data_IF_074470292170
#
_entry.id   IF_074470292170
#
_cell.length_a   1.000
_cell.length_b   1.000
_cell.length_c   1.000
_cell.angle_alpha   90.00
_cell.angle_beta   90.00
_cell.angle_gamma   90.00
#
_symmetry.space_group_name_H-M   'P 1'
#
loop_
_entity.id
_entity.type
_entity.pdbx_description
1 polymer ?
#
# COMPACT_ATOMS: atom_id res chain seq x y z
N UNK A 1 12.37 9.16 9.84
CA UNK A 1 11.84 7.90 10.07
C UNK A 1 11.04 7.40 9.78
N UNK A 2 10.53 6.23 8.83
CA UNK A 2 9.15 5.95 8.90
C UNK A 2 8.52 5.11 9.84
N UNK A 3 7.78 5.17 10.42
CA UNK A 3 7.28 3.82 11.49
C UNK A 3 6.66 3.17 10.68
N UNK A 4 7.03 1.88 11.31
CA UNK A 4 5.91 0.51 11.07
C UNK A 4 4.50 0.86 11.00
N UNK A 5 3.88 1.59 11.61
CA UNK A 5 2.38 1.37 11.75
C UNK A 5 1.97 2.22 10.64
N UNK A 6 3.17 3.33 10.64
CA UNK A 6 2.18 4.41 9.56
C UNK A 6 2.61 3.93 7.78
N UNK A 7 3.38 2.90 7.72
CA UNK A 7 3.55 1.82 6.57
C UNK A 7 1.84 1.24 6.42
N UNK A 8 1.73 0.72 7.94
CA UNK A 8 0.66 -0.38 7.78
C UNK A 8 -0.66 0.84 7.41
N UNK A 9 -0.56 1.83 7.73
CA UNK A 9 -2.09 2.77 7.56
C UNK A 9 -1.91 2.71 6.22
N UNK A 10 -0.83 3.32 5.72
CA UNK A 10 -1.09 3.91 4.13
C UNK A 10 -1.27 2.62 3.58
N UNK A 11 -0.70 1.38 3.68
CA UNK A 11 -1.26 -0.03 2.98
C UNK A 11 -2.89 0.18 3.21
N UNK A 12 -3.39 0.18 4.46
CA UNK A 12 -4.89 -0.17 4.18
C UNK A 12 -5.42 1.60 3.78
N UNK A 13 -5.12 2.72 3.59
CA UNK A 13 -5.68 3.32 2.80
C UNK A 13 -5.61 3.56 1.28
N UNK A 14 -4.51 2.74 0.68
CA UNK A 14 -4.89 2.29 -0.56
C UNK A 14 -5.22 1.47 -1.24
N UNK A 15 -5.26 0.22 -0.16
CA UNK A 15 -6.48 -0.70 -0.46
C UNK A 15 -8.08 0.08 -0.38
N UNK A 16 -8.07 0.70 0.19
CA UNK A 16 -9.57 1.02 0.09
C UNK A 16 -9.59 2.09 -0.77
N UNK A 17 -8.71 2.39 -1.15
CA UNK A 17 -8.49 3.47 -2.72
C UNK A 17 -9.05 2.81 -3.65
N UNK A 18 -8.13 1.75 -3.99
CA UNK A 18 -7.94 0.60 -5.19
C UNK A 18 -9.64 0.32 -5.07
N UNK A 19 -9.90 -0.42 -3.73
CA UNK A 19 -11.22 -1.18 -4.13
C UNK A 19 -12.83 -0.17 -4.76
N UNK A 20 -12.22 0.95 -3.42
CA UNK A 20 -13.32 2.10 -4.18
C UNK A 20 -13.28 2.51 -5.65
N UNK A 21 -12.10 2.36 -6.01
CA UNK A 21 -11.66 3.11 -7.65
C UNK A 21 -12.86 1.41 -8.12
N UNK A 22 -12.57 0.50 -8.35
CA UNK A 22 -12.96 -0.50 -8.80
C UNK A 22 -14.42 -0.73 -8.73
N UNK A 23 -14.86 -0.05 -7.41
CA UNK A 23 -16.08 -0.14 -7.46
C UNK A 23 -16.68 0.54 -8.27
N UNK A 24 -15.99 1.83 -8.85
CA UNK A 24 -16.68 3.06 -9.46
C UNK A 24 -16.42 2.67 -10.93
N UNK A 25 -15.71 2.00 -11.26
CA UNK A 25 -15.00 1.06 -12.51
C UNK A 25 -14.10 2.61 -12.93
N UNK A 26 -13.45 2.77 -12.16
CA UNK A 26 -12.53 4.10 -12.81
C UNK A 26 -11.30 3.41 -12.51
N UNK A 27 -10.56 2.24 -13.78
CA UNK A 27 -9.39 1.72 -13.78
C UNK A 27 -8.42 2.50 -13.64
N UNK A 28 -8.04 3.75 -14.07
CA UNK A 28 -7.07 4.42 -14.05
C UNK A 28 -6.02 5.11 -11.96
N UNK A 29 -7.59 4.88 -11.98
CA UNK A 29 -7.19 5.94 -10.56
C UNK A 29 -6.98 3.86 -9.79
N UNK A 30 -7.65 3.27 -9.93
CA UNK A 30 -7.31 1.66 -9.59
C UNK A 30 -5.77 1.45 -9.71
N UNK A 31 -5.21 1.74 -10.89
CA UNK A 31 -3.93 1.22 -11.20
C UNK A 31 -3.01 2.07 -10.65
N UNK A 32 -3.05 3.57 -10.24
CA UNK A 32 -2.60 4.10 -9.76
C UNK A 32 -2.30 3.84 -8.44
N UNK A 33 -3.17 3.21 -7.58
CA UNK A 33 -3.40 2.96 -6.62
C UNK A 33 -2.73 1.64 -6.28
N UNK A 34 -2.88 0.28 -7.03
CA UNK A 34 -2.41 -0.73 -6.97
C UNK A 34 -0.99 -0.56 -7.07
N UNK A 35 -0.14 0.45 -8.14
CA UNK A 35 1.17 1.04 -7.93
C UNK A 35 1.98 0.99 -6.80
N UNK A 36 1.19 2.02 -6.02
CA UNK A 36 1.83 2.42 -4.84
C UNK A 36 1.29 1.43 -3.78
N UNK A 37 0.57 0.62 -3.70
CA UNK A 37 0.60 -0.34 -2.88
C UNK A 37 1.73 -1.58 -3.00
N UNK A 38 2.05 -1.83 -4.49
CA UNK A 38 3.35 -2.55 -4.42
C UNK A 38 4.97 -1.92 -3.70
N UNK A 39 4.57 -0.43 -3.71
CA UNK A 39 5.63 0.26 -3.49
C UNK A 39 5.37 -0.19 -1.94
N UNK A 40 4.29 0.29 -1.13
CA UNK A 40 4.40 0.34 0.31
C UNK A 40 4.69 -0.98 0.73
N UNK A 41 4.29 -2.37 -0.11
CA UNK A 41 4.48 -3.53 0.30
C UNK A 41 6.14 -3.84 0.45
N UNK A 42 6.56 -3.65 -0.50
CA UNK A 42 8.12 -3.45 -0.84
C UNK A 42 8.58 -2.84 0.69
N UNK A 43 8.44 -2.18 0.79
CA UNK A 43 8.98 -0.92 2.15
C UNK A 43 8.56 -1.73 3.35
N UNK A 44 6.93 -2.42 3.69
CA UNK A 44 6.99 -3.13 5.28
C UNK A 44 7.72 -4.54 4.34
N UNK A 45 7.78 -5.37 3.68
CA UNK A 45 8.76 -6.40 3.52
C UNK A 45 10.47 -5.96 3.93
N UNK A 46 10.97 -4.87 3.38
CA UNK A 46 12.60 -4.58 3.12
C UNK A 46 12.77 -4.18 5.24
N UNK A 47 11.34 -3.55 5.98
CA UNK A 47 11.43 -3.68 7.37
C UNK A 47 11.33 -4.83 8.30
N UNK A 48 10.58 -5.36 7.78
CA UNK A 48 10.43 -7.16 8.31
C UNK A 48 11.61 -7.69 7.98
N UNK A 49 12.17 -7.97 7.14
CA UNK A 49 13.54 -8.65 6.54
C UNK A 49 14.25 -7.97 7.88
N UNK A 50 14.57 -6.90 8.20
CA UNK A 50 15.39 -6.08 9.02
C UNK A 50 15.80 -6.38 10.18
N UNK A 51 14.24 -6.91 10.97
CA UNK A 51 13.96 -6.74 12.41
C UNK A 51 13.92 -8.65 12.40
N UNK A 52 13.51 -9.50 11.42
CA UNK A 52 13.59 -10.50 11.50
C UNK A 52 14.51 -11.32 11.40
N UNK A 53 15.43 -10.93 11.35
CA UNK A 53 17.02 -11.55 11.24
C UNK A 53 17.75 -12.28 12.41
#
# INVERSE_FOLDING_TARGET
MIDYAELVLRLKQLEREYHDAMLRNNNKTALLAAEELVVVAKRIQAYTEAVCV
#
